data_IF_620527074962
#
_entry.id   IF_620527074962
#
_cell.length_a   1.000
_cell.length_b   1.000
_cell.length_c   1.000
_cell.angle_alpha   90.00
_cell.angle_beta   90.00
_cell.angle_gamma   90.00
#
_symmetry.space_group_name_H-M   'P 1'
#
loop_
_entity.id
_entity.type
_entity.pdbx_description
1 polymer ?
#
# COMPACT_ATOMS: atom_id res chain seq x y z
N UNK A 1 -3.13 -26.86 18.32
CA UNK A 1 -4.26 -25.91 17.51
C UNK A 1 -3.33 -25.36 17.00
N UNK A 2 -4.03 -25.26 15.86
CA UNK A 2 -3.26 -23.76 14.98
C UNK A 2 -3.83 -22.85 15.32
N UNK A 3 -3.26 -21.84 15.32
CA UNK A 3 -4.04 -20.45 15.46
C UNK A 3 -4.33 -19.92 14.30
N UNK A 4 -5.80 -19.50 13.86
CA UNK A 4 -6.50 -19.08 12.96
C UNK A 4 -5.94 -18.10 12.43
N UNK A 5 -5.70 -16.67 13.38
CA UNK A 5 -5.12 -15.57 13.00
C UNK A 5 -4.07 -15.66 12.77
N UNK A 6 -2.68 -16.38 13.19
CA UNK A 6 -1.44 -16.71 12.21
C UNK A 6 -1.55 -16.68 11.21
N UNK A 7 -2.70 -18.03 10.92
CA UNK A 7 -2.48 -18.16 9.38
C UNK A 7 -3.10 -17.29 8.45
N UNK A 8 -4.05 -16.34 8.95
CA UNK A 8 -4.50 -15.44 8.29
C UNK A 8 -3.67 -14.17 8.00
N UNK A 9 -3.10 -13.65 8.88
CA UNK A 9 -1.55 -12.76 8.84
C UNK A 9 -0.80 -13.85 7.89
N UNK A 10 -0.16 -14.99 8.20
CA UNK A 10 0.46 -15.46 7.13
C UNK A 10 0.46 -15.67 5.72
N UNK A 11 -1.01 -15.79 5.27
CA UNK A 11 -2.26 -15.43 3.92
C UNK A 11 -1.76 -13.95 3.54
N UNK A 12 -2.30 -12.98 4.22
CA UNK A 12 -2.29 -11.89 3.90
C UNK A 12 -0.62 -11.16 3.51
N UNK A 13 -0.03 -11.51 4.38
CA UNK A 13 1.61 -11.11 4.04
C UNK A 13 2.32 -11.74 2.76
N UNK A 14 1.83 -13.03 3.05
CA UNK A 14 2.29 -13.36 1.06
C UNK A 14 1.18 -12.75 0.35
N UNK A 15 0.11 -12.48 0.35
CA UNK A 15 -0.51 -11.46 -0.84
C UNK A 15 0.12 -10.36 -1.19
N UNK A 16 0.65 -9.36 0.19
CA UNK A 16 0.71 -7.79 0.05
C UNK A 16 2.59 -8.50 -0.56
N UNK A 17 3.32 -8.93 -0.22
CA UNK A 17 4.59 -9.32 -0.54
C UNK A 17 4.54 -9.64 -2.21
N UNK A 18 3.42 -10.56 -2.44
CA UNK A 18 3.07 -10.72 -4.39
C UNK A 18 2.64 -9.50 -4.53
N UNK A 19 1.92 -8.78 -4.51
CA UNK A 19 2.03 -7.49 -5.25
C UNK A 19 2.89 -6.35 -5.51
N UNK A 20 3.80 -6.43 -3.83
CA UNK A 20 5.21 -5.43 -4.04
C UNK A 20 5.54 -5.93 -5.11
N UNK A 21 6.54 -7.45 -5.03
CA UNK A 21 6.89 -8.04 -5.66
C UNK A 21 6.78 -7.94 -6.75
N UNK A 22 5.78 -8.06 -7.53
CA UNK A 22 5.41 -7.87 -9.12
C UNK A 22 5.41 -6.19 -9.51
N UNK A 23 5.20 -5.60 -8.36
CA UNK A 23 5.15 -3.90 -8.79
C UNK A 23 6.63 -4.09 -8.64
N UNK A 24 7.42 -3.92 -8.35
CA UNK A 24 8.64 -4.20 -8.17
C UNK A 24 9.41 -4.41 -9.83
N UNK A 25 9.16 -5.11 -9.75
CA UNK A 25 9.31 -6.03 -11.15
C UNK A 25 8.79 -5.10 -12.39
N UNK A 26 7.36 -5.08 -12.31
CA UNK A 26 6.51 -3.70 -13.42
C UNK A 26 7.74 -2.89 -13.43
N UNK A 27 7.60 -2.22 -12.45
CA UNK A 27 8.69 -0.64 -12.15
C UNK A 27 10.06 -0.52 -12.88
N UNK A 28 10.71 -2.08 -12.72
CA UNK A 28 11.76 -1.73 -13.22
C UNK A 28 11.86 -2.37 -14.96
N UNK A 29 10.96 -3.31 -15.52
CA UNK A 29 10.11 -2.92 -16.79
C UNK A 29 9.73 -1.83 -17.43
N UNK A 30 10.08 -0.79 -16.83
CA UNK A 30 9.12 0.51 -17.63
C UNK A 30 7.79 0.63 -17.35
N UNK A 31 6.91 -0.38 -16.30
CA UNK A 31 5.54 0.04 -16.58
C UNK A 31 5.37 0.09 -14.89
N UNK A 32 5.23 1.46 -15.30
CA UNK A 32 4.51 2.46 -14.18
C UNK A 32 3.26 2.25 -13.77
N UNK A 33 2.53 1.77 -14.85
CA UNK A 33 1.03 1.61 -15.08
C UNK A 33 0.76 0.47 -14.12
N UNK A 34 1.09 -0.71 -14.14
CA UNK A 34 1.17 -1.82 -13.66
C UNK A 34 2.08 -1.74 -12.03
N UNK A 35 2.87 -1.04 -11.89
CA UNK A 35 3.60 -1.15 -10.69
C UNK A 35 2.57 -0.49 -10.12
N UNK A 36 1.48 0.63 -10.73
CA UNK A 36 0.66 1.08 -9.04
C UNK A 36 -0.27 0.54 -8.99
N UNK A 37 -0.68 -0.39 -9.96
CA UNK A 37 -1.80 -1.18 -9.99
C UNK A 37 -2.11 -2.47 -8.95
N UNK A 38 -0.24 -2.87 -8.94
CA UNK A 38 -0.02 -3.52 -7.63
C UNK A 38 0.32 -2.80 -6.63
N UNK A 39 1.08 -1.49 -6.10
CA UNK A 39 0.61 -0.75 -5.64
C UNK A 39 -0.40 -0.59 -4.41
N UNK A 40 -1.80 -0.22 -4.73
CA UNK A 40 -2.72 -0.16 -4.95
C UNK A 40 -3.67 -0.93 -4.21
N UNK A 41 -3.54 -2.67 -4.79
CA UNK A 41 -3.76 -3.41 -3.94
C UNK A 41 -3.02 -4.39 -2.89
N UNK A 42 -1.76 -4.16 -3.03
CA UNK A 42 -0.88 -4.09 -1.47
C UNK A 42 -1.82 -3.60 -0.60
N UNK A 43 -1.99 -2.19 -0.27
CA UNK A 43 -2.50 -1.72 0.17
C UNK A 43 -4.26 -1.87 0.72
N UNK A 44 -4.63 -2.09 -0.45
CA UNK A 44 -5.91 -2.86 -0.36
C UNK A 44 -5.87 -4.21 0.63
N UNK A 45 -5.41 -4.96 0.44
CA UNK A 45 -4.96 -5.81 0.87
C UNK A 45 -5.48 -5.98 2.50
N UNK A 46 -4.29 -5.26 2.72
CA UNK A 46 -3.90 -5.12 4.54
C UNK A 46 -5.27 -4.13 4.59
N UNK A 47 -5.91 -3.06 4.25
CA UNK A 47 -7.17 -1.86 4.42
C UNK A 47 -8.59 -3.33 4.96
N UNK A 48 -8.60 -4.14 3.71
CA UNK A 48 -9.53 -5.11 4.02
C UNK A 48 -9.47 -5.84 5.21
N UNK A 49 -8.85 -6.21 5.70
CA UNK A 49 -8.34 -7.04 6.44
C UNK A 49 -8.94 -6.64 8.12
N UNK A 50 -8.34 -5.56 7.97
CA UNK A 50 -9.09 -4.22 9.14
C UNK A 50 -10.87 -4.41 9.53
N UNK A 51 -11.61 -4.78 8.30
CA UNK A 51 -12.67 -4.72 8.47
C UNK A 51 -13.07 -6.22 9.21
N UNK A 52 -12.44 -7.40 8.82
CA UNK A 52 -12.56 -8.35 8.97
C UNK A 52 -12.20 -8.70 10.78
N UNK A 53 -11.43 -8.02 11.49
CA UNK A 53 -10.94 -7.35 12.61
C UNK A 53 -11.77 -6.97 13.24
N UNK A 54 -12.95 -6.03 12.67
CA UNK A 54 -14.07 -4.93 13.32
C UNK A 54 -12.36 -3.62 13.98
N UNK A 55 -11.73 -3.13 12.97
CA UNK A 55 -10.97 -2.37 13.72
C UNK A 55 -11.39 -1.13 12.67
N UNK A 56 -11.51 -1.17 11.32
CA UNK A 56 -11.83 0.20 10.77
C UNK A 56 -12.21 -0.95 8.87
N UNK A 57 -13.28 0.54 8.48
CA UNK A 57 -13.77 -0.18 7.10
C UNK A 57 -13.77 1.32 6.12
N UNK A 58 -12.77 0.88 5.13
CA UNK A 58 -12.25 1.91 4.38
C UNK A 58 -13.09 1.33 2.76
N UNK A 59 -13.94 0.46 2.39
CA UNK A 59 -14.57 0.28 1.47
C UNK A 59 -13.98 -1.54 1.34
N UNK A 60 -15.10 -2.18 -0.45
CA UNK A 60 -15.01 -3.35 -0.65
C UNK A 60 -13.95 -3.51 -1.85
N UNK A 61 -13.72 -2.05 -2.63
CA UNK A 61 -12.67 -2.38 -3.86
C UNK A 61 -11.92 -1.26 -3.14
N UNK A 62 -10.16 -1.68 -4.20
CA UNK A 62 -9.19 -0.62 -4.10
C UNK A 62 -9.02 1.00 -4.13
N UNK A 63 -10.29 0.90 -5.34
CA UNK A 63 -10.62 2.63 -5.75
C UNK A 63 -11.43 3.47 -4.57
N UNK A 64 -12.46 2.75 -3.45
CA UNK A 64 -13.03 3.00 -2.70
C UNK A 64 -12.24 3.12 -1.15
N UNK A 65 -11.57 2.19 -1.11
CA UNK A 65 -10.06 2.07 -0.11
C UNK A 65 -9.40 3.04 -0.22
N UNK A 66 -9.06 4.06 -1.06
CA UNK A 66 -8.11 5.18 -1.28
C UNK A 66 -8.61 6.19 -0.91
N UNK A 67 -9.70 6.50 -2.05
CA UNK A 67 -10.86 7.93 -1.38
C UNK A 67 -11.01 7.62 0.01
N UNK A 68 -11.35 6.68 1.07
CA UNK A 68 -11.73 7.15 2.51
C UNK A 68 -10.79 7.17 2.79
N UNK A 69 -9.27 6.54 2.62
CA UNK A 69 -8.29 7.21 3.17
C UNK A 69 -7.63 8.16 3.26
N UNK A 70 -8.05 9.07 2.18
CA UNK A 70 -8.09 10.37 1.54
C UNK A 70 -8.43 10.83 2.65
N UNK A 71 -10.17 10.86 3.18
CA UNK A 71 -10.89 11.10 3.79
C UNK A 71 -10.77 11.20 5.35
N UNK A 72 -10.17 10.29 5.92
CA UNK A 72 -10.23 10.03 7.29
C UNK A 72 -8.81 11.11 7.74
N UNK A 73 -9.76 12.16 8.37
CA UNK A 73 -8.85 13.22 8.97
C UNK A 73 -8.67 12.16 10.37
N UNK A 74 -8.37 10.93 11.01
CA UNK A 74 -7.56 11.05 12.07
C UNK A 74 -6.67 10.02 11.62
N UNK A 75 -6.02 10.19 10.12
CA UNK A 75 -5.08 9.26 9.81
C UNK A 75 -4.22 10.17 9.55
N UNK A 76 -2.96 9.91 10.00
CA UNK A 76 -1.65 10.74 9.85
C UNK A 76 -1.23 11.93 8.16
N UNK A 77 -0.85 12.70 8.20
CA UNK A 77 -0.84 13.77 7.23
C UNK A 77 -0.20 12.77 5.74
N UNK A 78 0.75 12.05 6.48
CA UNK A 78 1.46 11.35 5.50
C UNK A 78 0.77 10.06 4.69
N UNK A 79 -0.17 9.59 5.49
CA UNK A 79 -0.83 8.50 4.68
C UNK A 79 -1.83 8.86 3.77
N UNK A 80 -2.59 10.22 4.52
CA UNK A 80 -3.55 10.77 3.67
C UNK A 80 -2.73 11.01 2.12
N UNK A 81 -1.93 11.63 2.25
CA UNK A 81 -1.14 12.09 0.88
C UNK A 81 -0.56 11.22 -0.06
N UNK A 82 -0.10 9.90 1.17
CA UNK A 82 0.41 8.64 -0.25
C UNK A 82 -0.87 7.94 -0.36
N UNK A 83 -1.86 7.77 -0.07
CA UNK A 83 -3.41 7.55 -0.73
C UNK A 83 -3.72 8.37 -1.88
N UNK A 84 -3.55 9.50 -1.93
CA UNK A 84 -3.84 10.65 -2.82
C UNK A 84 -2.90 10.99 -4.18
N UNK A 85 -1.77 10.28 -3.89
CA UNK A 85 -0.83 10.03 -4.46
C UNK A 85 -1.39 8.51 -5.20
N UNK A 86 -1.53 7.45 -5.24
CA UNK A 86 -1.72 6.68 -5.09
C UNK A 86 -3.46 6.31 -6.37
N UNK A 87 -4.38 7.30 -5.67
CA UNK A 87 -5.42 7.44 -6.19
C UNK A 87 -5.28 7.96 -7.62
N UNK A 88 -4.04 8.85 -8.23
CA UNK A 88 -3.93 9.40 -9.69
C UNK A 88 -3.45 8.45 -10.43
N UNK A 89 -3.85 8.43 -11.49
CA UNK A 89 -3.84 7.60 -12.86
C UNK A 89 -2.63 8.17 -13.60
N UNK A 90 -2.77 7.52 -15.33
CA UNK A 90 -1.93 7.93 -15.79
C UNK A 90 -2.47 9.38 -16.24
N UNK A 91 -4.22 9.25 -16.13
CA UNK A 91 -4.92 10.94 -16.64
C UNK A 91 -4.69 11.73 -15.66
N UNK A 92 -4.27 11.69 -14.04
CA UNK A 92 -3.94 12.59 -13.00
C UNK A 92 -2.37 13.25 -13.58
N UNK A 93 -1.65 12.65 -13.71
CA UNK A 93 -0.32 12.89 -14.50
C UNK A 93 -0.40 13.90 -15.69
N UNK A 94 -1.52 13.69 -16.77
CA UNK A 94 -1.41 13.90 -17.69
C UNK A 94 -2.24 15.28 -17.34
N UNK A 95 -3.15 15.56 -16.36
CA UNK A 95 -3.89 16.94 -16.28
C UNK A 95 -3.31 17.60 -15.15
N UNK A 96 -1.72 17.64 -14.53
CA UNK A 96 -1.07 18.17 -13.64
C UNK A 96 -1.92 17.95 -11.90
N UNK A 97 -2.63 16.72 -11.78
CA UNK A 97 -3.19 16.52 -10.60
C UNK A 97 -2.24 15.88 -9.96
N UNK A 98 -2.23 15.65 -8.63
CA UNK A 98 -1.49 15.07 -7.91
C UNK A 98 -1.54 13.51 -8.15
N UNK A 99 -0.27 12.98 -8.31
CA UNK A 99 0.04 11.58 -8.92
C UNK A 99 1.58 11.07 -8.31
N UNK A 100 1.55 9.76 -7.96
CA UNK A 100 2.61 9.10 -7.29
C UNK A 100 3.87 9.02 -8.18
N UNK A 101 5.23 9.25 -8.28
CA UNK A 101 6.09 9.59 -8.94
C UNK A 101 6.38 7.83 -8.23
N UNK A 102 6.33 7.16 -7.25
CA UNK A 102 7.00 6.01 -6.30
C UNK A 102 6.22 5.44 -5.64
N UNK A 103 4.91 4.32 -6.31
CA UNK A 103 3.69 4.31 -6.26
C UNK A 103 4.25 2.89 -4.92
N UNK A 104 5.34 2.27 -5.32
CA UNK A 104 5.58 1.33 -3.68
C UNK A 104 5.85 1.89 -2.65
N UNK A 105 6.72 2.88 -2.87
CA UNK A 105 6.56 3.95 -1.45
C UNK A 105 5.88 4.28 -0.59
N UNK A 106 5.12 5.16 -1.87
CA UNK A 106 3.51 5.62 -1.00
C UNK A 106 2.50 3.97 -0.58
N UNK A 107 2.75 3.23 -1.44
CA UNK A 107 2.23 1.86 -0.77
C UNK A 107 2.78 1.30 0.51
N UNK A 108 4.48 1.38 0.69
CA UNK A 108 4.96 1.23 1.81
C UNK A 108 4.34 2.01 3.10
N UNK A 109 4.52 3.52 2.92
CA UNK A 109 3.60 4.02 4.37
C UNK A 109 2.59 3.95 4.33
N UNK A 110 1.50 3.54 3.59
CA UNK A 110 -0.20 3.52 4.20
C UNK A 110 0.30 1.74 5.21
N UNK A 111 1.37 0.98 4.27
CA UNK A 111 1.71 -0.74 4.81
C UNK A 111 2.11 -0.19 6.36
N UNK A 112 3.08 0.49 6.62
CA UNK A 112 3.88 0.92 7.51
C UNK A 112 2.75 1.03 8.80
N UNK A 113 1.71 1.76 8.67
CA UNK A 113 1.10 2.65 9.47
C UNK A 113 -0.35 1.72 9.92
N UNK A 114 -0.76 0.71 9.23
CA UNK A 114 -1.75 -0.38 9.59
C UNK A 114 -1.09 -1.26 10.14
N UNK A 115 0.28 -2.08 9.60
CA UNK A 115 0.70 -3.19 10.18
C UNK A 115 1.19 -2.85 11.47
N UNK A 116 1.54 -1.21 12.15
CA UNK A 116 1.37 -1.56 13.49
C UNK A 116 0.21 -1.50 14.41
N UNK A 117 -1.42 -1.30 13.59
CA UNK A 117 -2.45 -1.45 14.15
C UNK A 117 -2.55 -2.96 14.50
N UNK A 118 -2.06 -3.85 13.31
CA UNK A 118 -2.56 -4.88 13.60
C UNK A 118 -1.21 -6.22 14.14
N UNK A 119 -0.16 -5.51 15.11
CA UNK A 119 0.76 -6.49 15.59
C UNK A 119 1.42 -6.43 14.75
N UNK A 120 1.94 -6.60 13.10
CA UNK A 120 2.49 -6.86 12.05
C UNK A 120 3.44 -6.48 11.71
N UNK A 121 4.14 -5.29 12.42
CA UNK A 121 4.64 -3.77 11.86
C UNK A 121 6.14 -4.55 11.49
N UNK A 122 6.83 -5.57 11.79
CA UNK A 122 8.00 -6.37 12.31
C UNK A 122 8.42 -6.70 10.51
N UNK A 123 7.34 -7.35 10.64
CA UNK A 123 7.26 -8.26 9.41
C UNK A 123 6.82 -7.61 8.25
N UNK A 124 6.31 -6.55 8.13
CA UNK A 124 5.79 -6.01 6.90
C UNK A 124 7.07 -4.91 6.79
N UNK A 125 7.63 -4.58 7.65
CA UNK A 125 9.09 -3.58 7.65
C UNK A 125 9.75 -4.42 7.32
N UNK A 126 10.15 -5.82 7.63
CA UNK A 126 11.29 -6.39 7.13
C UNK A 126 11.35 -6.79 5.28
N UNK A 127 10.20 -6.78 4.92
CA UNK A 127 9.58 -6.99 3.58
C UNK A 127 9.67 -5.61 2.97
N UNK A 128 9.28 -4.42 3.58
CA UNK A 128 9.60 -3.85 2.94
C UNK A 128 11.16 -2.70 2.78
N UNK A 129 12.20 -3.67 3.32
CA UNK A 129 13.33 -3.42 3.46
C UNK A 129 14.32 -4.04 2.55
N UNK A 130 14.17 -5.69 2.45
CA UNK A 130 14.15 -6.62 1.69
C UNK A 130 13.81 -5.92 0.12
N UNK A 131 12.83 -5.19 0.28
CA UNK A 131 12.56 -4.70 -1.32
C UNK A 131 12.88 -3.24 -1.54
N UNK A 132 13.69 -2.61 -0.88
CA UNK A 132 14.41 -1.22 -0.88
C UNK A 132 12.84 -0.29 -1.12
N UNK A 133 11.44 -0.77 -0.34
CA UNK A 133 10.91 0.46 -0.20
C UNK A 133 10.57 1.05 0.70
N UNK A 134 11.69 1.30 1.81
CA UNK A 134 11.32 2.14 2.82
C UNK A 134 11.73 3.61 2.71
N UNK A 135 12.73 4.03 1.78
CA UNK A 135 12.95 5.27 1.30
C UNK A 135 12.40 5.49 -0.13
N UNK A 136 11.93 6.39 -0.96
CA UNK A 136 12.17 6.69 -2.27
C UNK A 136 12.78 6.79 -2.88
N UNK A 137 13.42 6.41 -4.27
CA UNK A 137 14.69 6.36 -4.79
C UNK A 137 14.96 7.78 -4.69
N UNK A 138 16.59 8.23 -4.33
CA UNK A 138 17.25 9.23 -4.74
C UNK A 138 16.80 9.79 -6.15
N UNK A 139 15.87 10.90 -6.26
CA UNK A 139 15.69 11.45 -7.57
C UNK A 139 17.05 11.75 -7.92
N UNK A 140 17.85 11.39 -9.04
CA UNK A 140 19.12 11.49 -9.88
C UNK A 140 18.38 12.79 -10.40
N UNK A 141 18.48 14.00 -9.96
CA UNK A 141 18.59 15.53 -10.87
C UNK A 141 19.24 15.42 -12.19
#
# INVERSE_FOLDING_TARGET
>A
MDNPEAQEYSELLGRIRWELLTGARAWQEGNAGRARTCARRAVAWLVQTLSHMGLASYGSHVGENLRRLVADETLPEAVRHAAERLQGGARAQLSGALYSLYPLHDAGIILRHFAQRLGIADEVMSMLTELNLCDPPSASL
#
